data_IF_239522881622
#
_entry.id   IF_239522881622
#
_cell.length_a   1.000
_cell.length_b   1.000
_cell.length_c   1.000
_cell.angle_alpha   90.00
_cell.angle_beta   90.00
_cell.angle_gamma   90.00
#
_symmetry.space_group_name_H-M   'P 1'
#
loop_
_entity.id
_entity.type
_entity.pdbx_description
1 polymer ?
#
# COMPACT_ATOMS: atom_id res chain seq x y z
N UNK A 1 -6.95 -16.23 -9.74
CA UNK A 1 -7.21 -15.83 -9.26
C UNK A 1 -7.47 -14.23 -8.52
N UNK A 2 -8.19 -13.65 -8.30
CA UNK A 2 -7.90 -12.19 -8.08
C UNK A 2 -8.14 -11.83 -6.74
N UNK A 3 -8.82 -13.09 -5.89
CA UNK A 3 -9.45 -12.51 -5.05
C UNK A 3 -8.89 -12.07 -3.71
N UNK A 4 -7.64 -12.37 -3.66
CA UNK A 4 -6.17 -11.65 -2.39
C UNK A 4 -6.03 -10.01 -2.46
N UNK A 5 -6.19 -9.90 -4.09
CA UNK A 5 -6.36 -8.41 -4.30
C UNK A 5 -7.39 -7.76 -4.09
N UNK A 6 -8.67 -8.50 -4.97
CA UNK A 6 -10.24 -7.84 -4.34
C UNK A 6 -10.05 -7.34 -2.33
N UNK A 7 -9.55 -8.26 -1.89
CA UNK A 7 -9.65 -8.17 -0.45
C UNK A 7 -9.17 -7.13 -0.20
N UNK A 8 -7.74 -6.93 -0.89
CA UNK A 8 -6.64 -5.70 -0.13
C UNK A 8 -7.28 -4.71 -0.39
N UNK A 9 -8.60 -4.22 -2.02
CA UNK A 9 -8.52 -2.98 -1.66
C UNK A 9 -10.24 -2.44 -1.24
N UNK A 10 -10.59 -3.27 -0.62
CA UNK A 10 -11.64 -2.91 0.47
C UNK A 10 -11.25 -2.69 1.77
N UNK A 11 -9.79 -3.36 2.17
CA UNK A 11 -9.59 -2.74 3.40
C UNK A 11 -8.56 -1.83 3.07
N UNK A 12 -7.89 -1.23 2.31
CA UNK A 12 -7.16 -0.25 1.89
C UNK A 12 -7.79 1.16 1.12
N UNK A 13 -8.69 1.30 1.71
CA UNK A 13 -9.91 2.67 1.03
C UNK A 13 -9.57 3.10 -0.31
N UNK A 14 -9.97 2.03 -1.26
CA UNK A 14 -10.18 2.09 -2.69
C UNK A 14 -11.55 2.24 -2.91
N UNK A 15 -12.21 1.36 -2.20
CA UNK A 15 -14.24 0.93 -2.58
C UNK A 15 -14.71 1.56 -1.56
N UNK A 16 -14.24 1.79 -0.60
CA UNK A 16 -15.04 1.95 0.79
C UNK A 16 -14.34 3.38 0.88
N UNK A 17 -14.38 4.49 1.65
CA UNK A 17 -13.81 5.42 2.17
C UNK A 17 -12.97 5.53 3.74
N UNK A 18 -12.14 5.49 4.05
CA UNK A 18 -11.05 4.96 4.64
C UNK A 18 -11.54 5.97 6.40
N UNK A 19 -12.35 6.81 6.57
CA UNK A 19 -13.37 7.62 7.42
C UNK A 19 -14.63 6.36 7.72
N UNK A 20 -14.69 5.84 6.88
CA UNK A 20 -16.00 4.67 7.09
C UNK A 20 -15.68 3.19 7.79
N UNK A 21 -14.07 2.61 7.30
CA UNK A 21 -13.69 1.46 7.56
C UNK A 21 -13.63 1.35 9.02
N UNK A 22 -14.09 0.29 9.74
CA UNK A 22 -13.03 -0.09 11.34
C UNK A 22 -11.54 0.02 11.13
N UNK A 23 -11.13 0.34 12.52
CA UNK A 23 -9.75 0.67 12.85
C UNK A 23 -8.75 -0.76 12.28
N UNK A 24 -9.28 -1.49 12.66
CA UNK A 24 -8.47 -2.74 12.87
C UNK A 24 -8.60 -3.39 10.89
N UNK A 25 -9.64 -2.98 10.13
CA UNK A 25 -9.37 -3.06 8.94
C UNK A 25 -8.41 -2.22 8.29
N UNK A 26 -8.16 -1.18 8.78
CA UNK A 26 -7.33 -0.33 8.12
C UNK A 26 -5.81 -0.41 9.00
N UNK A 27 -6.06 -0.99 9.94
CA UNK A 27 -4.34 -1.54 10.51
C UNK A 27 -4.09 -2.57 10.13
N UNK A 28 -4.37 -3.60 9.38
CA UNK A 28 -4.33 -4.61 8.64
C UNK A 28 -3.83 -3.98 7.27
N UNK A 29 -4.90 -3.43 6.67
CA UNK A 29 -4.28 -2.74 5.38
C UNK A 29 -3.18 -1.59 5.20
N UNK A 30 -2.66 -1.56 6.44
CA UNK A 30 -1.66 -0.63 6.77
C UNK A 30 -0.23 -1.28 6.54
N UNK A 31 -0.34 -2.54 6.85
CA UNK A 31 0.45 -3.35 6.56
C UNK A 31 1.41 -3.69 5.13
N UNK A 32 -0.09 -3.75 4.23
CA UNK A 32 0.28 -3.73 2.82
C UNK A 32 0.37 -2.16 2.05
N UNK A 33 1.31 -2.37 0.64
CA UNK A 33 1.57 -0.86 -0.03
C UNK A 33 0.17 -0.31 -0.54
N UNK A 34 -0.57 -1.12 -0.84
CA UNK A 34 -2.25 -0.75 -1.29
C UNK A 34 -2.80 0.70 -0.52
N UNK A 35 -2.58 0.56 0.47
CA UNK A 35 -2.77 1.53 1.55
C UNK A 35 -2.78 3.01 1.59
N UNK A 36 -1.20 3.14 1.83
CA UNK A 36 -0.13 3.86 1.63
C UNK A 36 -0.25 4.51 0.35
N UNK A 37 -0.58 4.15 -0.69
CA UNK A 37 -0.62 4.53 -2.49
C UNK A 37 -2.25 5.64 -2.87
N UNK A 38 -3.42 4.91 -1.83
CA UNK A 38 -4.24 5.36 -2.13
C UNK A 38 -4.31 6.51 -1.09
N UNK A 39 -4.03 6.41 0.05
CA UNK A 39 -3.49 7.68 0.90
C UNK A 39 -2.38 9.02 0.23
N UNK A 40 -1.62 8.52 -0.40
CA UNK A 40 -0.58 9.52 -1.21
C UNK A 40 -1.48 9.65 -2.35
N UNK A 41 -2.23 9.06 -2.99
CA UNK A 41 -3.43 10.04 -4.52
C UNK A 41 -4.22 10.84 -3.80
N UNK A 42 -5.04 10.45 -2.66
CA UNK A 42 -5.90 11.54 -1.91
C UNK A 42 -4.77 12.54 -1.28
N UNK A 43 -4.35 12.63 -0.86
CA UNK A 43 -3.16 13.88 -0.28
C UNK A 43 -2.44 14.79 -1.58
N UNK A 44 -2.35 13.85 -2.69
CA UNK A 44 -2.14 14.81 -3.74
C UNK A 44 -3.07 15.75 -4.63
N UNK A 45 -4.35 14.69 -4.84
CA UNK A 45 -5.50 15.36 -5.46
C UNK A 45 -6.79 16.03 -4.46
N UNK A 46 -6.75 15.79 -3.17
CA UNK A 46 -7.63 16.29 -2.07
C UNK A 46 -7.08 17.80 -1.87
N UNK A 47 -7.62 18.78 -1.13
CA UNK A 47 -7.53 20.07 -0.21
C UNK A 47 -6.88 19.57 0.92
N UNK A 48 -6.26 19.90 1.62
CA UNK A 48 -5.23 20.11 3.07
C UNK A 48 -6.20 19.72 3.95
N UNK A 49 -7.63 20.64 3.83
CA UNK A 49 -8.57 20.19 5.19
C UNK A 49 -9.61 18.80 5.31
N UNK A 50 -9.19 17.87 4.11
CA UNK A 50 -9.42 17.13 3.99
C UNK A 50 -8.72 15.43 4.77
N UNK A 51 -7.57 16.42 5.21
CA UNK A 51 -6.41 15.08 5.74
C UNK A 51 -7.24 14.99 6.93
N UNK A 52 -8.25 15.15 7.52
CA UNK A 52 -8.99 14.97 9.09
C UNK A 52 -10.05 13.78 8.83
N UNK A 53 -9.83 13.11 7.38
CA UNK A 53 -11.02 11.96 7.16
C UNK A 53 -9.59 10.77 7.42
N UNK A 54 -8.65 10.97 7.02
CA UNK A 54 -7.72 9.97 7.75
C UNK A 54 -7.76 9.44 8.63
N UNK A 55 -6.93 8.26 9.00
CA UNK A 55 -7.05 7.70 10.58
C UNK A 55 -6.22 8.88 11.21
N UNK A 56 -5.02 8.93 10.62
CA UNK A 56 -4.32 10.18 11.65
C UNK A 56 -4.40 11.35 11.42
N UNK A 57 -5.47 12.33 11.18
CA UNK A 57 -5.67 13.36 10.23
C UNK A 57 -4.67 14.16 9.84
N UNK A 58 -3.93 13.27 9.17
CA UNK A 58 -2.66 13.77 8.20
C UNK A 58 -2.43 12.95 7.19
N UNK A 59 -2.01 13.73 6.07
CA UNK A 59 -1.33 12.81 5.03
C UNK A 59 -0.72 11.87 4.91
N UNK A 60 0.42 12.19 6.16
CA UNK A 60 1.72 11.59 6.50
C UNK A 60 2.63 11.29 5.44
N UNK A 61 2.90 12.19 4.44
CA UNK A 61 3.36 11.67 3.21
C UNK A 61 5.22 11.29 3.32
N UNK A 62 5.53 11.59 4.53
CA UNK A 62 6.92 10.83 4.79
C UNK A 62 7.02 9.55 5.48
N UNK A 63 5.20 9.23 6.19
CA UNK A 63 5.46 7.88 6.33
C UNK A 63 5.01 6.99 5.10
N UNK A 64 4.37 7.13 4.16
CA UNK A 64 3.89 6.76 2.50
C UNK A 64 5.42 6.26 2.30
N UNK A 65 6.11 7.65 2.18
CA UNK A 65 7.43 7.02 1.63
C UNK A 65 8.16 6.46 2.08
N UNK A 66 8.57 6.08 2.99
CA UNK A 66 9.11 5.35 3.97
C UNK A 66 8.32 3.91 3.69
N UNK A 67 7.55 3.73 3.74
CA UNK A 67 6.48 2.22 3.68
C UNK A 67 6.93 1.94 2.07
N UNK A 68 6.71 2.72 1.39
CA UNK A 68 6.72 2.20 0.06
C UNK A 68 8.03 1.99 -0.64
N UNK A 69 8.95 2.92 0.05
CA UNK A 69 10.52 2.54 0.00
C UNK A 69 10.90 1.25 0.13
N UNK A 70 10.17 0.96 1.75
CA UNK A 70 10.47 -0.34 2.12
C UNK A 70 10.01 -1.40 1.51
N UNK A 71 8.68 -1.25 1.23
CA UNK A 71 8.39 -2.45 0.09
C UNK A 71 9.04 -2.58 -1.36
N UNK A 72 9.81 -1.95 -1.74
CA UNK A 72 10.30 -1.87 -2.95
C UNK A 72 12.00 -2.68 -2.65
N UNK A 73 12.42 -2.27 -1.67
CA UNK A 73 13.69 -2.33 -1.03
C UNK A 73 12.85 -3.85 -0.87
N UNK A 74 12.75 -4.92 -0.16
CA UNK A 74 11.63 -5.95 -0.09
C UNK A 74 11.58 -6.59 -1.30
N UNK A 75 10.69 -6.40 -1.92
CA UNK A 75 10.20 -7.01 -3.61
C UNK A 75 12.00 -6.91 -4.06
N UNK A 76 12.51 -5.70 -3.86
CA UNK A 76 14.07 -6.10 -4.84
C UNK A 76 15.02 -7.32 -4.03
N UNK A 77 14.94 -7.27 -2.99
CA UNK A 77 15.97 -8.18 -1.92
C UNK A 77 15.18 -9.16 -2.05
N UNK A 78 14.08 -9.98 -2.54
CA UNK A 78 13.29 -11.11 -2.98
C UNK A 78 13.64 -11.48 -4.10
N UNK A 79 13.54 -10.78 -5.23
CA UNK A 79 14.27 -10.92 -6.50
C UNK A 79 15.42 -11.12 -6.74
N UNK A 80 16.58 -10.82 -5.45
CA UNK A 80 17.65 -11.18 -5.78
C UNK A 80 18.66 -12.08 -5.30
N UNK A 81 17.68 -12.40 -3.90
CA UNK A 81 17.96 -14.10 -3.32
C UNK A 81 16.91 -15.52 -3.71
N UNK A 82 16.01 -14.71 -4.81
CA UNK A 82 15.26 -16.18 -5.13
C UNK A 82 15.33 -16.09 -6.72
N UNK A 83 15.78 -15.45 -7.08
CA UNK A 83 15.89 -15.00 -8.87
C UNK A 83 17.31 -15.67 -9.03
N UNK A 84 17.28 -16.91 -9.43
CA UNK A 84 18.33 -18.28 -10.04
C UNK A 84 18.19 -18.07 -11.96
N UNK A 85 18.90 -17.12 -12.44
CA UNK A 85 19.40 -17.48 -13.78
C UNK A 85 19.17 -18.47 -14.51
N UNK A 86 18.39 -19.45 -15.13
CA UNK A 86 18.38 -20.41 -16.01
C UNK A 86 19.62 -19.70 -17.25
N UNK A 87 20.17 -20.96 -17.68
CA UNK A 87 21.10 -20.29 -18.06
C UNK A 87 20.50 -21.26 -19.71
N UNK A 88 20.65 -20.49 -20.75
CA UNK A 88 20.06 -21.38 -21.86
C UNK A 88 20.81 -22.61 -22.43
N UNK A 89 21.42 -23.32 -21.17
CA UNK A 89 22.22 -24.65 -21.44
C UNK A 89 21.34 -25.60 -20.76
N UNK A 90 20.18 -25.25 -19.63
CA UNK A 90 19.17 -25.77 -19.26
C UNK A 90 18.14 -26.19 -19.96
N UNK A 91 17.96 -25.96 -21.27
CA UNK A 91 17.20 -26.31 -21.91
C UNK A 91 16.86 -27.70 -22.85
#
# INVERSE_FOLDING_TARGET
VILPFLVLQFVSGVYIPASQLPDWMLNIGALFPLKWMCQGFRGVFLPESAAVLEQAGDWEFGRIALVLGAWCIGGLLLCLLTFRWKSRRDG
#
